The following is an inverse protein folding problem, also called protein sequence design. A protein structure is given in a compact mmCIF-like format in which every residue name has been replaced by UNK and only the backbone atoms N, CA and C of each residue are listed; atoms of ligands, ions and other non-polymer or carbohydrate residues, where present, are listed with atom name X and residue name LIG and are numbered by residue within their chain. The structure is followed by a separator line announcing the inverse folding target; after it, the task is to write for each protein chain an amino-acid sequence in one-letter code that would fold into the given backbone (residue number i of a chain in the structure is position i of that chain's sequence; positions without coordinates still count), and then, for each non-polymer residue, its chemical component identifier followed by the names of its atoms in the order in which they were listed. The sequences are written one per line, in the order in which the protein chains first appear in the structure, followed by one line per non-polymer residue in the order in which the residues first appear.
data_IF_307559165547
#
_entry.id   IF_307559165547
#
_cell.length_a   1.000
_cell.length_b   1.000
_cell.length_c   1.000
_cell.angle_alpha   90.00
_cell.angle_beta   90.00
_cell.angle_gamma   90.00
#
_symmetry.space_group_name_H-M   'P 1'
#
loop_
_entity.id
_entity.type
_entity.pdbx_description
1 polymer ?
#
# COMPACT_ATOMS: atom_id res chain seq x y z
N UNK A 1 13.95 -12.42 9.10
CA UNK A 1 13.85 -11.52 8.58
C UNK A 1 14.44 -11.14 7.52
N UNK A 2 14.46 -9.96 6.44
CA UNK A 2 15.02 -9.69 5.11
C UNK A 2 14.86 -8.38 5.41
N UNK A 3 16.51 -7.31 5.19
CA UNK A 3 16.36 -5.91 5.66
C UNK A 3 18.08 -5.46 5.08
N UNK A 4 18.37 -4.20 4.83
CA UNK A 4 19.52 -3.69 4.41
C UNK A 4 19.04 -2.12 4.78
N UNK A 5 20.04 -1.60 5.31
CA UNK A 5 20.42 -0.22 5.52
C UNK A 5 21.72 0.11 5.63
N UNK A 6 22.08 1.20 5.31
CA UNK A 6 22.67 2.28 5.11
C UNK A 6 23.41 3.33 6.02
N UNK A 7 24.22 3.76 6.90
CA UNK A 7 24.08 4.83 7.31
C UNK A 7 24.76 6.06 7.16
N UNK A 8 25.13 5.89 5.31
CA UNK A 8 25.87 6.83 4.67
C UNK A 8 25.06 6.45 3.55
N UNK A 9 23.99 7.34 2.68
CA UNK A 9 23.31 6.87 1.39
C UNK A 9 21.94 6.66 1.34
N UNK A 10 21.76 6.31 0.64
CA UNK A 10 19.92 5.70 0.59
C UNK A 10 19.94 4.12 -0.80
N UNK A 11 18.94 3.31 -0.28
CA UNK A 11 18.66 2.38 -0.29
C UNK A 11 18.40 2.34 -2.28
N UNK A 12 19.25 2.37 -3.04
CA UNK A 12 18.32 2.18 -4.98
C UNK A 12 17.17 0.45 -5.13
N UNK A 13 16.41 1.57 -5.71
CA UNK A 13 15.05 0.89 -5.94
C UNK A 13 15.77 -0.81 -6.45
N UNK A 14 16.59 -1.05 -6.96
CA UNK A 14 16.76 -2.34 -7.01
C UNK A 14 16.89 -3.05 -5.86
N UNK A 15 17.38 -2.28 -4.97
CA UNK A 15 17.90 -2.87 -3.48
C UNK A 15 16.61 -3.20 -2.75
N UNK A 16 15.56 -2.20 -2.58
CA UNK A 16 14.49 -2.10 -2.06
C UNK A 16 13.41 -3.23 -2.45
N UNK A 17 13.41 -3.26 -4.05
CA UNK A 17 12.61 -5.06 -4.92
C UNK A 17 13.84 -6.30 -3.95
N UNK A 18 14.46 -6.19 -4.31
CA UNK A 18 15.35 -7.60 -3.56
C UNK A 18 14.90 -7.94 -2.31
N UNK A 19 14.45 -6.66 -1.51
CA UNK A 19 14.02 -6.82 0.04
C UNK A 19 12.97 -7.34 0.14
N UNK A 20 12.10 -6.72 -0.56
CA UNK A 20 10.92 -7.22 -0.66
C UNK A 20 10.51 -8.26 -1.44
N UNK A 21 11.08 -8.52 -2.80
CA UNK A 21 10.81 -9.95 -3.27
C UNK A 21 11.26 -11.10 -1.90
N UNK A 22 12.43 -10.95 -1.51
CA UNK A 22 13.12 -12.09 -0.15
C UNK A 22 12.44 -11.59 1.17
N UNK A 23 11.11 -10.78 0.85
CA UNK A 23 10.06 -10.79 2.02
C UNK A 23 9.23 -11.59 2.10
N UNK A 24 8.64 -11.37 0.50
CA UNK A 24 7.47 -11.77 0.07
C UNK A 24 7.00 -13.57 -0.30
N UNK A 25 8.69 -13.84 -0.84
CA UNK A 25 8.80 -15.02 -0.67
C UNK A 25 8.93 -16.23 0.14
N UNK A 26 9.00 -15.43 1.59
CA UNK A 26 8.69 -16.54 2.87
C UNK A 26 7.46 -16.40 3.46
N UNK A 27 5.77 -15.88 2.42
CA UNK A 27 4.77 -15.66 2.99
C UNK A 27 4.31 -16.65 2.07
N UNK A 28 3.59 -17.65 2.29
CA UNK A 28 2.30 -17.92 1.43
C UNK A 28 1.00 -17.33 1.34
N UNK A 29 1.53 -16.32 0.24
CA UNK A 29 -0.02 -15.43 -0.17
C UNK A 29 -0.49 -15.66 -0.88
N UNK A 30 -0.55 -16.70 -1.92
CA UNK A 30 -1.39 -17.35 -3.10
C UNK A 30 -2.83 -17.20 -2.56
N UNK A 31 -3.71 -16.67 -3.38
CA UNK A 31 -5.19 -17.00 -3.26
C UNK A 31 -5.00 -16.30 -2.17
N UNK A 32 -4.40 -15.60 -0.87
CA UNK A 32 -4.79 -14.37 -0.03
C UNK A 32 -5.29 -13.25 -0.44
N UNK A 33 -6.00 -12.30 0.83
CA UNK A 33 -6.58 -10.99 0.45
C UNK A 33 -5.46 -10.26 1.04
N UNK A 34 -4.52 -9.53 0.49
CA UNK A 34 -3.65 -8.52 1.07
C UNK A 34 -3.94 -7.38 1.06
N UNK A 35 -3.91 -6.70 2.27
CA UNK A 35 -4.26 -5.44 2.65
C UNK A 35 -2.92 -4.25 3.00
N UNK A 36 -2.47 -3.56 2.09
CA UNK A 36 -1.59 -2.72 2.25
C UNK A 36 -1.71 -1.19 3.11
N UNK A 37 -1.21 -0.83 4.63
CA UNK A 37 -1.50 -0.07 5.40
C UNK A 37 -0.60 1.20 4.95
N UNK A 38 -0.84 1.81 4.22
CA UNK A 38 -0.43 3.51 3.71
C UNK A 38 -0.27 4.72 4.40
N UNK A 39 0.58 5.53 4.65
CA UNK A 39 0.38 6.90 4.97
C UNK A 39 -0.70 7.65 4.05
N UNK A 40 -0.93 8.53 4.41
CA UNK A 40 -1.43 9.75 3.92
C UNK A 40 -0.63 10.89 3.09
N UNK A 41 -0.62 11.91 2.46
CA UNK A 41 0.38 12.86 1.55
C UNK A 41 0.84 13.79 2.72
N UNK A 42 0.59 13.89 4.18
CA UNK A 42 1.04 14.29 5.23
C UNK A 42 2.49 13.66 5.51
N UNK A 43 2.66 12.42 5.14
CA UNK A 43 4.29 11.71 5.68
C UNK A 43 4.70 11.74 4.35
N UNK A 44 6.10 11.53 4.36
CA UNK A 44 7.23 11.41 3.08
C UNK A 44 7.43 9.95 3.13
N UNK A 45 7.21 9.06 2.20
CA UNK A 45 7.39 7.96 1.95
C UNK A 45 7.17 7.75 0.54
N UNK A 46 7.71 6.78 -0.03
CA UNK A 46 7.68 6.85 -1.33
C UNK A 46 6.64 5.28 -2.41
N UNK A 47 5.47 6.04 -1.45
CA UNK A 47 4.35 5.09 -1.87
C UNK A 47 4.24 5.22 -3.55
N UNK A 48 4.33 5.89 -4.59
CA UNK A 48 4.55 5.49 -6.21
C UNK A 48 5.06 4.42 -6.29
N UNK A 49 6.64 4.30 -6.13
CA UNK A 49 7.60 3.25 -6.17
C UNK A 49 6.90 2.17 -5.54
N UNK A 50 6.18 1.91 -4.07
CA UNK A 50 6.12 0.89 -3.40
C UNK A 50 4.95 0.17 -3.64
N UNK A 51 4.02 0.86 -4.32
CA UNK A 51 2.41 0.66 -4.85
C UNK A 51 3.10 -0.02 -6.25
N UNK A 52 3.54 0.14 -7.44
CA UNK A 52 3.72 -0.28 -8.64
C UNK A 52 4.90 -1.32 -8.04
N UNK A 53 5.73 -1.36 -7.32
CA UNK A 53 7.03 -2.08 -6.74
C UNK A 53 5.84 -3.78 -6.50
N UNK A 54 4.73 -3.45 -5.62
CA UNK A 54 3.70 -4.62 -4.72
C UNK A 54 2.72 -5.02 -5.89
N UNK A 55 1.85 -4.18 -6.59
CA UNK A 55 1.52 -4.50 -7.72
C UNK A 55 2.11 -5.49 -8.95
N UNK A 56 3.78 -5.22 -8.84
CA UNK A 56 4.27 -6.43 -9.86
C UNK A 56 4.41 -7.35 -9.55
N UNK A 57 4.97 -7.47 -8.22
CA UNK A 57 5.16 -8.58 -7.64
C UNK A 57 4.00 -9.84 -7.11
N UNK A 58 2.74 -8.73 -6.56
CA UNK A 58 1.60 -9.40 -6.21
C UNK A 58 0.34 -9.98 -7.14
N UNK A 59 0.23 -8.92 -7.84
CA UNK A 59 -0.88 -9.05 -8.85
C UNK A 59 -1.06 -10.31 -9.63
N UNK A 60 -2.19 -11.03 -9.71
CA UNK A 60 -2.76 -12.47 -10.14
C UNK A 60 -1.73 -13.26 -9.28
N UNK A 61 -1.48 -13.58 -7.65
CA UNK A 61 -1.40 -14.25 -7.35
C UNK A 61 -1.48 -14.49 -6.09
N UNK A 62 -2.58 -13.02 -5.90
CA UNK A 62 -3.37 -12.60 -4.53
C UNK A 62 -4.72 -12.84 -5.20
N UNK A 63 -5.53 -12.96 -4.19
CA UNK A 63 -6.83 -13.20 -4.81
C UNK A 63 -7.54 -11.69 -4.44
N UNK A 64 -7.05 -10.61 -3.44
CA UNK A 64 -7.18 -9.12 -3.66
C UNK A 64 -6.11 -8.35 -3.04
N UNK A 65 -5.36 -7.31 -3.95
CA UNK A 65 -4.67 -6.54 -3.83
C UNK A 65 -4.89 -5.22 -3.10
N UNK A 66 -5.16 -5.06 -2.08
CA UNK A 66 -5.92 -3.58 -1.67
C UNK A 66 -4.82 -2.84 -0.43
N UNK A 67 -5.83 -1.14 -0.39
CA UNK A 67 -4.64 -0.30 0.09
C UNK A 67 -5.47 0.46 0.98
N UNK A 68 -5.47 0.64 2.34
CA UNK A 68 -5.92 1.56 3.42
C UNK A 68 -4.94 2.70 3.77
N UNK A 69 -5.45 3.91 3.68
CA UNK A 69 -4.79 5.31 3.80
C UNK A 69 -4.98 5.35 5.44
N UNK A 70 -3.86 5.58 6.15
CA UNK A 70 -3.92 5.74 7.44
C UNK A 70 -4.58 7.32 7.82
N UNK A 71 -5.48 7.71 7.92
CA UNK A 71 -5.65 9.39 8.27
C UNK A 71 -5.40 9.74 9.51
N UNK A 72 -5.19 8.71 10.47
CA UNK A 72 -5.98 9.34 12.09
C UNK A 72 -7.53 10.21 11.86
N UNK A 73 -7.02 11.16 11.94
CA UNK A 73 -8.07 12.20 11.90
C UNK A 73 -8.14 13.06 10.60
N UNK A 74 -7.51 12.60 9.48
CA UNK A 74 -7.62 13.74 8.64
C UNK A 74 -8.52 13.47 7.55
N UNK A 75 -8.80 14.51 6.91
CA UNK A 75 -10.03 14.47 6.38
C UNK A 75 -10.27 13.50 4.83
N UNK A 76 -10.83 12.32 5.05
CA UNK A 76 -10.68 11.62 3.71
C UNK A 76 -10.37 12.46 2.29
N UNK A 77 -9.24 11.75 1.40
CA UNK A 77 -8.91 11.96 0.31
C UNK A 77 -9.78 11.80 -0.50
N UNK A 78 -9.80 13.00 -1.19
CA UNK A 78 -10.18 12.82 -3.07
C UNK A 78 -9.53 11.57 -3.51
N UNK A 79 -10.10 11.22 -5.01
CA UNK A 79 -9.50 10.56 -5.84
C UNK A 79 -8.46 11.28 -6.80
N UNK A 80 -8.83 12.36 -6.89
CA UNK A 80 -7.70 12.87 -7.55
C UNK A 80 -6.49 13.05 -6.70
N UNK A 81 -6.81 13.45 -4.94
CA UNK A 81 -5.48 13.18 -4.06
C UNK A 81 -4.78 11.70 -4.06
N UNK A 82 -5.90 10.42 -4.08
CA UNK A 82 -5.41 9.54 -4.33
C UNK A 82 -4.74 8.83 -5.38
N UNK A 83 -4.93 9.52 -6.43
CA UNK A 83 -4.27 9.28 -7.68
C UNK A 83 -2.50 10.04 -8.13
N UNK A 84 -2.55 10.84 -7.16
CA UNK A 84 -1.10 11.65 -6.48
C UNK A 84 -0.41 11.00 -5.51
N UNK A 85 -1.29 10.48 -4.22
CA UNK A 85 -0.34 9.42 -3.51
C UNK A 85 0.33 8.61 -3.98
N UNK A 86 -0.59 7.72 -5.16
CA UNK A 86 -0.55 5.78 -5.42
C UNK A 86 0.92 6.37 -6.75
N UNK A 87 0.50 7.35 -7.32
CA UNK A 87 1.26 8.30 -8.45
C UNK A 87 1.14 6.93 -9.70
N UNK A 88 -0.19 7.34 -9.78
CA UNK A 88 -1.35 6.59 -10.81
C UNK A 88 -2.01 7.13 -11.62
N UNK A 89 -2.23 7.50 -13.06
CA UNK A 89 -3.28 8.27 -13.96
C UNK A 89 -5.17 7.83 -13.49
N UNK A 90 -6.02 8.84 -13.76
CA UNK A 90 -7.01 7.77 -13.77
C UNK A 90 -7.27 6.45 -14.89
N UNK A 91 -6.87 6.84 -16.05
CA UNK A 91 -7.03 5.66 -17.13
C UNK A 91 -6.11 4.68 -16.57
N UNK A 92 -5.39 4.30 -16.08
CA UNK A 92 -4.83 3.21 -14.79
C UNK A 92 -5.52 2.65 -13.95
N UNK A 93 -6.58 3.07 -13.40
CA UNK A 93 -7.93 2.20 -12.74
C UNK A 93 -8.76 1.59 -13.56
N UNK A 94 -8.79 1.57 -15.09
CA UNK A 94 -9.52 0.92 -15.98
C UNK A 94 -8.47 -0.20 -16.55
N UNK A 95 -7.34 -0.02 -16.36
CA UNK A 95 -6.44 -0.71 -17.35
C UNK A 95 -5.42 -1.24 -15.99
N UNK A 96 -4.34 -0.89 -15.88
CA UNK A 96 -3.17 -1.61 -14.90
C UNK A 96 -3.71 -2.51 -13.55
N UNK A 97 -4.34 -1.25 -13.40
CA UNK A 97 -4.68 -1.39 -11.40
C UNK A 97 -6.64 -1.54 -11.84
N UNK A 98 -6.82 -2.17 -12.07
CA UNK A 98 -8.05 -2.38 -12.17
C UNK A 98 -8.94 -2.97 -11.13
N UNK A 99 -8.32 -4.25 -10.80
CA UNK A 99 -8.97 -5.12 -9.51
C UNK A 99 -7.95 -4.18 -8.39
N UNK A 100 -7.17 -3.54 -8.30
CA UNK A 100 -7.29 -2.79 -6.76
C UNK A 100 -7.79 -1.66 -6.18
N UNK A 101 -7.92 -1.61 -5.12
CA UNK A 101 -8.88 -0.75 -4.71
C UNK A 101 -7.73 0.06 -3.34
N UNK A 102 -8.18 1.54 -2.99
CA UNK A 102 -7.07 2.34 -2.29
C UNK A 102 -8.58 2.91 -1.83
N UNK A 103 -8.97 2.53 -0.22
CA UNK A 103 -9.75 3.12 0.51
C UNK A 103 -9.51 3.88 1.53
N UNK A 104 -9.83 4.98 1.79
CA UNK A 104 -9.75 5.82 2.81
C UNK A 104 -10.41 5.48 4.15
N UNK A 105 -9.47 5.65 5.39
CA UNK A 105 -9.72 5.01 6.76
C UNK A 105 -10.75 5.89 6.75
N UNK A 106 -12.49 5.85 7.81
CA UNK A 106 -13.29 6.33 7.98
C UNK A 106 -13.62 6.72 9.57
N UNK A 107 -13.03 7.64 10.00
CA UNK A 107 -12.57 7.45 11.30
C UNK A 107 -14.01 8.48 11.59
N UNK A 108 -14.48 8.94 10.86
CA UNK A 108 -16.16 9.47 11.10
C UNK A 108 -17.08 8.82 11.05
N UNK A 109 -17.24 7.30 10.66
CA UNK A 109 -17.70 6.46 10.78
C UNK A 109 -17.70 5.34 11.40
N UNK A 110 -18.62 5.49 12.37
CA UNK A 110 -18.67 4.00 13.46
C UNK A 110 -18.89 2.89 13.44
N UNK A 111 -19.13 2.17 12.38
CA UNK A 111 -19.76 0.69 11.73
C UNK A 111 -18.22 0.72 11.11
N UNK A 112 -17.31 1.65 10.24
CA UNK A 112 -16.22 1.36 9.87
C UNK A 112 -15.22 0.42 11.13
N UNK A 113 -15.55 0.56 12.01
CA UNK A 113 -14.52 0.03 13.57
C UNK A 113 -15.00 -1.51 13.83
N UNK A 114 -14.57 -2.58 14.47
CA UNK A 114 -14.74 -3.20 15.47
C UNK A 114 -13.74 -3.23 16.57
N UNK A 115 -14.42 -3.71 18.04
CA UNK A 115 -13.53 -3.38 19.04
C UNK A 115 -13.30 -4.61 19.57
N UNK A 116 -12.03 -4.76 19.51
CA UNK A 116 -11.01 -5.48 20.04
C UNK A 116 -10.78 -5.78 21.51
N UNK A 117 -10.72 -4.71 22.34
CA UNK A 117 -10.56 -4.91 23.80
C UNK A 117 -10.79 -3.43 24.34
N UNK A 118 -9.51 -3.40 25.66
CA UNK A 118 -9.79 -2.61 26.63
C UNK A 118 -8.25 -2.39 26.87
N UNK A 119 -7.43 -1.18 26.52
CA UNK A 119 -6.21 -0.76 27.39
C UNK A 119 -5.92 -0.52 28.57
#
# INVERSE_FOLDING_TARGET
MAGKGYTEGLLSEGEVRSIVEGAFSKWDLEGRRVLFIIPDGTRTAPIPMMFKMFHELLSGKVEALDYLVALGTHPPMSQEAINKLVGVSPEDWEGRYRDVRVFNHRWDLPDTFVSLGTI
#
